data_IF_470048373187
#
_entry.id   IF_470048373187
#
_cell.length_a   1.000
_cell.length_b   1.000
_cell.length_c   1.000
_cell.angle_alpha   90.00
_cell.angle_beta   90.00
_cell.angle_gamma   90.00
#
_symmetry.space_group_name_H-M   'P 1'
#
loop_
_entity.id
_entity.type
_entity.pdbx_description
1 polymer ?
#
# COMPACT_ATOMS: atom_id res chain seq x y z
N UNK A 1 -15.87 17.47 0.07
CA UNK A 1 -15.51 16.23 -0.87
C UNK A 1 -14.06 15.62 0.20
N UNK A 2 -14.84 14.31 0.76
CA UNK A 2 -13.58 14.09 1.49
C UNK A 2 -12.01 13.66 1.02
N UNK A 3 -11.34 13.54 2.17
CA UNK A 3 -9.70 13.78 1.41
C UNK A 3 -9.02 12.33 2.06
N UNK A 4 -8.80 11.14 1.94
CA UNK A 4 -8.53 10.40 2.42
C UNK A 4 -7.19 9.94 2.23
N UNK A 5 -6.04 9.39 2.89
CA UNK A 5 -4.82 8.99 2.34
C UNK A 5 -4.68 7.48 2.35
N UNK A 6 -3.89 7.30 1.42
CA UNK A 6 -3.24 5.45 0.88
C UNK A 6 -2.39 5.43 1.73
N UNK A 7 -1.58 4.52 2.05
CA UNK A 7 -0.46 4.18 2.76
C UNK A 7 -0.24 2.23 2.50
N UNK A 8 0.80 2.08 1.17
CA UNK A 8 0.94 1.27 0.03
C UNK A 8 2.36 0.42 0.87
N UNK A 9 2.13 -0.73 2.03
CA UNK A 9 3.20 -1.51 1.67
C UNK A 9 3.78 -2.10 0.53
N UNK A 10 4.95 -1.42 -0.41
CA UNK A 10 5.03 -1.49 -1.90
C UNK A 10 5.80 -3.14 -1.73
N UNK A 11 6.89 -4.01 -0.37
CA UNK A 11 7.31 -5.41 -0.59
C UNK A 11 5.94 -6.06 -0.82
N UNK A 12 4.70 -5.79 -0.12
CA UNK A 12 3.63 -7.29 0.28
C UNK A 12 3.27 -6.70 -1.15
N UNK A 13 2.93 -5.40 -1.76
CA UNK A 13 2.22 -5.73 -2.66
C UNK A 13 2.62 -6.02 -4.10
N UNK A 14 4.66 -5.67 -4.38
CA UNK A 14 4.61 -6.43 -5.36
C UNK A 14 5.34 -8.33 -5.50
N UNK A 15 5.47 -8.69 -3.94
CA UNK A 15 5.29 -10.02 -4.02
C UNK A 15 4.35 -10.67 -4.13
N UNK A 16 3.05 -9.85 -4.03
CA UNK A 16 1.65 -10.49 -4.63
C UNK A 16 0.96 -10.02 -5.54
N UNK A 17 1.96 -9.79 -6.75
CA UNK A 17 1.75 -9.23 -8.03
C UNK A 17 2.51 -9.70 -8.96
N UNK A 18 3.45 -8.61 -9.07
CA UNK A 18 4.51 -8.87 -9.88
C UNK A 18 5.72 -10.61 -9.91
N UNK A 19 5.95 -10.72 -8.13
CA UNK A 19 6.41 -11.95 -7.81
C UNK A 19 5.72 -13.41 -7.73
N UNK A 20 4.38 -12.62 -7.49
CA UNK A 20 3.31 -13.85 -7.50
C UNK A 20 3.78 -15.06 -8.46
N UNK A 21 3.72 -16.10 -7.40
CA UNK A 21 3.86 -17.50 -8.17
C UNK A 21 3.27 -17.95 -9.05
N UNK A 22 2.12 -17.57 -9.07
CA UNK A 22 0.42 -18.40 -10.19
C UNK A 22 -0.12 -17.37 -10.39
N UNK A 23 0.14 -16.85 -11.96
CA UNK A 23 -0.72 -16.19 -12.38
C UNK A 23 0.22 -14.57 -12.18
N UNK A 24 1.34 -13.99 -12.50
CA UNK A 24 1.86 -12.82 -11.88
C UNK A 24 1.64 -12.07 -12.83
N UNK A 25 1.35 -10.34 -12.04
CA UNK A 25 1.05 -9.76 -13.37
C UNK A 25 1.45 -7.80 -12.57
N UNK A 26 1.88 -7.33 -13.63
CA UNK A 26 2.26 -5.78 -13.60
C UNK A 26 1.26 -4.77 -13.35
N UNK A 27 1.65 -3.85 -12.08
CA UNK A 27 0.66 -3.02 -12.20
C UNK A 27 1.02 -1.71 -12.61
N UNK A 28 -0.02 -1.05 -13.44
CA UNK A 28 0.60 0.04 -13.93
C UNK A 28 0.36 1.13 -12.56
N UNK A 29 1.03 2.08 -12.25
CA UNK A 29 0.93 2.86 -11.23
C UNK A 29 0.33 4.00 -11.45
N UNK A 30 0.45 4.54 -12.67
CA UNK A 30 -0.40 5.67 -12.97
C UNK A 30 -1.73 5.32 -12.74
N UNK A 31 -2.23 4.06 -13.56
CA UNK A 31 -3.64 3.55 -13.52
C UNK A 31 -4.23 3.83 -11.95
N UNK A 32 -3.41 2.75 -11.24
CA UNK A 32 -3.63 2.70 -9.94
C UNK A 32 -3.85 3.75 -9.05
N UNK A 33 -2.83 4.88 -9.23
CA UNK A 33 -2.77 6.39 -8.56
C UNK A 33 -4.54 6.63 -8.75
N UNK A 34 -4.87 6.81 -9.82
CA UNK A 34 -6.06 7.32 -10.41
C UNK A 34 -7.08 6.47 -9.84
N UNK A 35 -7.00 5.13 -9.98
CA UNK A 35 -7.84 4.41 -9.67
C UNK A 35 -8.25 4.59 -7.83
N UNK A 36 -7.20 4.95 -6.95
CA UNK A 36 -7.11 5.26 -5.51
C UNK A 36 -7.88 6.70 -5.62
N UNK A 37 -7.74 7.71 -6.45
CA UNK A 37 -8.50 9.25 -6.59
C UNK A 37 -9.89 9.22 -6.64
N UNK A 38 -10.35 8.35 -7.90
CA UNK A 38 -11.41 8.16 -7.97
C UNK A 38 -12.04 7.56 -7.00
N UNK A 39 -11.81 6.17 -6.79
CA UNK A 39 -12.84 5.24 -6.13
C UNK A 39 -12.71 5.89 -4.50
N UNK A 40 -11.68 6.04 -4.25
CA UNK A 40 -11.51 6.40 -2.55
C UNK A 40 -11.09 7.71 -2.38
N UNK A 41 -11.37 8.37 -3.01
CA UNK A 41 -11.15 10.20 -2.67
C UNK A 41 -9.46 10.54 -2.39
N UNK A 42 -8.20 9.59 -2.70
CA UNK A 42 -7.34 9.67 -2.34
C UNK A 42 -6.33 11.27 -2.60
N UNK A 43 -6.02 11.62 -1.84
CA UNK A 43 -5.32 12.88 -1.91
C UNK A 43 -3.80 12.67 -1.74
N UNK A 44 -3.67 12.11 -0.99
CA UNK A 44 -2.00 11.92 -0.37
C UNK A 44 -2.05 10.54 -0.92
N UNK A 45 -1.02 9.69 -1.45
CA UNK A 45 -0.72 8.26 -1.82
C UNK A 45 0.84 7.74 -0.82
N UNK A 46 0.84 7.65 0.10
CA UNK A 46 2.37 7.27 0.32
C UNK A 46 2.80 6.07 0.27
N UNK A 47 4.16 5.75 -0.47
CA UNK A 47 4.43 4.07 -0.91
C UNK A 47 5.84 3.89 -0.22
N UNK A 48 5.52 3.04 0.94
CA UNK A 48 6.47 2.72 1.44
C UNK A 48 7.63 2.11 1.42
N UNK A 49 8.80 2.04 1.21
CA UNK A 49 9.92 0.91 0.49
C UNK A 49 10.87 0.76 1.90
N UNK A 50 11.68 -0.22 1.34
CA UNK A 50 12.49 -0.07 2.33
C UNK A 50 14.03 0.40 2.29
N UNK A 51 15.21 0.12 2.40
CA UNK A 51 16.17 1.43 1.84
C UNK A 51 16.53 1.78 0.61
N UNK A 52 16.96 2.87 0.20
CA UNK A 52 17.47 3.34 -1.06
C UNK A 52 18.46 2.55 -1.55
N UNK A 53 18.24 2.11 -2.62
CA UNK A 53 19.17 1.44 -3.42
C UNK A 53 18.99 2.23 -4.58
N UNK A 54 20.90 2.79 -5.21
CA UNK A 54 20.68 3.47 -6.62
C UNK A 54 20.35 2.75 -7.81
N UNK A 55 20.66 1.68 -7.87
CA UNK A 55 20.02 0.79 -8.81
C UNK A 55 18.84 0.59 -9.59
N UNK A 56 17.99 1.17 -8.21
CA UNK A 56 16.40 1.22 -8.38
C UNK A 56 15.86 2.64 -8.63
N UNK A 57 16.65 3.89 -8.82
CA UNK A 57 16.34 4.95 -9.21
C UNK A 57 15.16 5.50 -10.13
N UNK A 58 15.44 4.50 -11.47
CA UNK A 58 14.31 4.77 -12.20
C UNK A 58 12.97 4.51 -11.83
N UNK A 59 13.23 2.63 -11.12
CA UNK A 59 11.70 2.52 -10.30
C UNK A 59 11.31 3.87 -9.68
N UNK A 60 11.94 4.25 -8.59
CA UNK A 60 11.75 5.57 -7.61
C UNK A 60 11.29 6.78 -8.81
N UNK A 61 11.69 6.95 -9.68
CA UNK A 61 10.77 7.92 -10.77
C UNK A 61 9.85 7.56 -10.99
N UNK A 62 9.86 6.06 -12.05
CA UNK A 62 8.44 6.39 -12.37
C UNK A 62 7.33 5.59 -11.03
N UNK A 63 7.38 5.57 -9.97
CA UNK A 63 6.16 5.91 -9.09
C UNK A 63 6.40 7.30 -8.62
N UNK A 64 7.13 7.75 -8.53
CA UNK A 64 6.84 9.70 -8.21
C UNK A 64 6.45 9.93 -9.28
N UNK A 65 6.51 9.76 -10.41
CA UNK A 65 5.93 10.38 -11.50
C UNK A 65 4.30 10.04 -11.79
N UNK A 66 4.23 8.53 -10.92
CA UNK A 66 2.58 8.63 -11.43
C UNK A 66 1.76 8.99 -9.87
N UNK A 67 1.99 9.60 -8.74
CA UNK A 67 1.88 10.46 -8.32
C UNK A 67 2.47 9.92 -6.59
N UNK A 68 2.48 9.14 -6.61
CA UNK A 68 2.84 8.32 -5.19
C UNK A 68 3.82 9.63 -4.26
N UNK A 69 4.04 9.56 -2.96
CA UNK A 69 4.81 9.87 -2.05
C UNK A 69 5.85 8.80 -1.58
N UNK A 70 6.89 9.13 -2.09
CA UNK A 70 7.59 7.63 -1.39
C UNK A 70 8.49 8.18 -0.02
N UNK A 71 8.30 6.69 0.67
CA UNK A 71 8.44 7.00 1.99
C UNK A 71 9.61 5.87 2.03
N UNK A 72 11.07 6.20 2.57
CA UNK A 72 12.35 5.24 2.40
C UNK A 72 12.26 4.72 4.42
N UNK A 73 12.75 3.80 4.12
CA UNK A 73 13.18 2.91 5.48
C UNK A 73 14.19 3.87 6.05
N UNK A 74 14.41 4.35 7.35
CA UNK A 74 16.21 5.00 7.81
C UNK A 74 16.77 3.85 7.84
N UNK A 75 17.95 3.72 7.55
CA UNK A 75 18.71 2.91 7.93
C UNK A 75 20.77 3.56 8.03
N UNK A 76 21.50 3.21 8.76
CA UNK A 76 23.03 3.06 8.62
C UNK A 76 23.47 2.12 7.99
N UNK A 77 25.21 2.83 7.69
CA UNK A 77 25.70 1.64 6.57
C UNK A 77 26.07 0.39 7.56
N UNK A 78 25.89 0.19 8.32
CA UNK A 78 25.81 -1.24 9.65
C UNK A 78 24.73 -1.78 9.15
N UNK A 79 23.41 -1.47 8.48
CA UNK A 79 22.40 -2.30 8.19
C UNK A 79 22.60 -2.46 7.29
N UNK A 80 23.09 -1.71 5.94
CA UNK A 80 23.16 -2.41 4.01
C UNK A 80 23.80 -3.66 4.20
N UNK A 81 23.02 -4.44 3.60
CA UNK A 81 23.30 -5.79 3.36
C UNK A 81 22.67 -7.29 4.63
N UNK A 82 22.33 -6.68 5.34
CA UNK A 82 21.38 -6.82 6.49
C UNK A 82 20.00 -7.67 6.28
N UNK A 83 19.65 -8.33 6.88
CA UNK A 83 17.55 -8.61 6.37
C UNK A 83 17.00 -7.57 6.43
N UNK A 84 16.45 -7.32 5.44
CA UNK A 84 15.29 -6.38 5.35
C UNK A 84 14.47 -6.41 6.56
N UNK A 85 14.54 -5.06 7.00
CA UNK A 85 13.42 -4.85 7.97
C UNK A 85 12.06 -4.16 7.48
N UNK A 86 10.91 -5.01 8.18
CA UNK A 86 9.55 -4.98 7.70
C UNK A 86 9.67 -3.29 7.62
N UNK A 87 8.62 -3.21 6.51
CA UNK A 87 8.14 -1.84 6.37
C UNK A 87 6.74 -1.50 6.74
N UNK A 88 6.13 -2.76 7.78
CA UNK A 88 5.26 -2.37 8.55
C UNK A 88 5.22 -1.00 9.65
N UNK A 89 6.16 -1.47 10.70
CA UNK A 89 6.30 -0.36 12.11
C UNK A 89 6.87 1.12 11.36
N UNK A 90 6.90 1.14 10.19
CA UNK A 90 7.07 2.69 9.67
C UNK A 90 5.91 3.22 9.34
N UNK A 91 4.79 2.17 8.57
CA UNK A 91 3.58 2.43 7.99
C UNK A 91 2.75 2.58 9.54
N UNK A 92 2.53 1.66 10.38
CA UNK A 92 1.84 1.88 11.88
C UNK A 92 2.41 3.21 12.23
N UNK A 93 3.53 2.97 12.62
CA UNK A 93 4.32 4.80 13.47
C UNK A 93 3.72 6.17 12.30
N UNK A 94 3.56 5.88 11.09
CA UNK A 94 3.08 6.94 10.42
C UNK A 94 1.85 7.46 10.31
N UNK A 95 0.91 6.34 10.58
CA UNK A 95 -0.52 6.17 10.47
C UNK A 95 -0.49 7.26 12.31
N UNK A 96 -0.19 6.88 13.01
CA UNK A 96 -0.51 6.51 13.77
C UNK A 96 0.36 8.11 14.59
N UNK A 97 1.39 8.63 14.47
CA UNK A 97 1.44 10.26 14.41
C UNK A 97 0.59 11.19 13.73
N UNK A 98 0.35 10.74 12.33
CA UNK A 98 -0.83 11.83 12.29
C UNK A 98 -1.86 11.88 12.77
N UNK A 99 -2.05 10.83 13.46
CA UNK A 99 -3.77 10.95 13.98
C UNK A 99 -3.25 11.93 15.56
N UNK A 100 -2.25 11.60 16.03
CA UNK A 100 -1.49 12.10 17.36
C UNK A 100 -1.66 13.45 17.40
N UNK A 101 -1.04 13.91 15.82
CA UNK A 101 -1.16 15.48 15.35
C UNK A 101 -2.26 15.87 14.66
N UNK A 102 -3.19 15.38 14.86
CA UNK A 102 -4.58 15.31 14.30
C UNK A 102 -4.79 16.23 12.97
N UNK A 103 -3.53 15.80 12.15
CA UNK A 103 -3.60 15.89 10.63
C UNK A 103 -4.89 15.69 9.92
N UNK A 104 -4.69 17.02 9.02
CA UNK A 104 -6.15 17.35 8.57
C UNK A 104 -6.64 15.87 7.32
N UNK A 105 -7.46 15.20 7.48
CA UNK A 105 -7.63 14.11 6.49
C UNK A 105 -8.99 12.93 7.12
N UNK A 106 -9.60 12.47 6.06
CA UNK A 106 -10.63 12.05 6.69
C UNK A 106 -10.59 10.82 7.12
N UNK A 107 -10.40 9.46 6.36
CA UNK A 107 -9.96 8.49 6.41
C UNK A 107 -8.78 7.71 5.68
N UNK A 108 -8.47 6.31 6.24
CA UNK A 108 -7.42 5.96 5.78
C UNK A 108 -7.68 4.72 4.45
N UNK A 109 -6.80 4.12 3.30
CA UNK A 109 -7.21 3.26 2.45
C UNK A 109 -5.43 3.04 2.89
N UNK A 110 -5.39 1.35 3.18
CA UNK A 110 -4.13 0.40 3.28
C UNK A 110 -3.79 -0.42 2.76
N UNK A 111 -2.43 -0.88 1.92
CA UNK A 111 -2.70 -1.79 0.32
C UNK A 111 -1.42 -2.70 1.37
N UNK A 112 -2.20 -3.72 1.45
CA UNK A 112 -1.28 -4.99 2.02
C UNK A 112 -1.83 -6.12 2.68
N UNK A 113 -2.02 -7.25 2.03
CA UNK A 113 -2.70 -8.85 2.91
C UNK A 113 -1.62 -8.67 4.47
N UNK A 114 -0.93 -7.98 4.60
CA UNK A 114 0.06 -8.79 6.30
C UNK A 114 -0.97 -8.47 7.60
N UNK A 115 -1.08 -9.70 8.38
CA UNK A 115 -1.54 -9.62 9.28
C UNK A 115 -0.74 -9.08 10.07
N UNK A 116 0.49 -8.38 10.33
CA UNK A 116 0.87 -7.82 10.89
C UNK A 116 0.20 -6.52 11.16
N UNK A 117 -0.95 -5.84 10.27
CA UNK A 117 -1.66 -4.45 10.44
C UNK A 117 -2.87 -4.85 11.32
N UNK A 118 -2.86 -6.29 11.55
CA UNK A 118 -4.35 -6.17 12.11
C UNK A 118 -5.10 -5.92 13.28
N UNK A 119 -3.92 -5.17 14.49
CA UNK A 119 -4.18 -4.39 15.52
C UNK A 119 -4.60 -2.76 15.19
N UNK A 120 -3.84 -2.62 14.20
CA UNK A 120 -4.32 -1.25 13.55
C UNK A 120 -5.35 -1.25 12.78
N UNK A 121 -5.88 -1.85 12.08
CA UNK A 121 -7.00 -2.31 11.04
C UNK A 121 -8.47 -2.07 12.46
N UNK A 122 -8.13 -2.57 13.55
CA UNK A 122 -8.76 -2.97 14.16
C UNK A 122 -9.28 -1.69 15.18
N UNK A 123 -7.99 -0.81 15.23
CA UNK A 123 -8.26 0.57 15.75
C UNK A 123 -8.97 1.30 14.78
N UNK A 124 -8.42 0.96 13.85
CA UNK A 124 -9.07 2.07 13.34
C UNK A 124 -10.18 1.90 12.65
N UNK A 125 -10.67 1.11 12.52
CA UNK A 125 -12.28 1.04 12.62
C UNK A 125 -12.99 1.89 13.65
N UNK A 126 -12.34 1.27 14.65
CA UNK A 126 -12.86 1.81 16.09
C UNK A 126 -12.81 3.78 16.53
N UNK A 127 -11.83 3.90 15.44
CA UNK A 127 -11.86 5.53 15.45
C UNK A 127 -12.61 6.16 14.51
N UNK A 128 -13.44 4.78 13.44
CA UNK A 128 -13.71 5.57 12.42
C UNK A 128 -12.86 6.12 10.77
N UNK A 129 -11.84 5.55 11.32
CA UNK A 129 -10.84 6.03 10.18
C UNK A 129 -10.14 5.24 9.30
N UNK A 130 -10.72 4.10 9.34
CA UNK A 130 -10.65 2.82 8.08
C UNK A 130 -11.37 3.09 6.77
N UNK A 131 -11.10 3.68 5.96
CA UNK A 131 -11.93 3.39 4.76
C UNK A 131 -12.26 1.83 4.11
N UNK A 132 -11.07 1.39 3.29
CA UNK A 132 -10.96 -0.24 2.67
C UNK A 132 -9.22 -0.50 3.40
N UNK A 133 -9.15 -1.77 3.93
CA UNK A 133 -7.97 -2.50 3.36
C UNK A 133 -8.10 -3.05 2.05
N UNK A 134 -7.05 -2.67 1.44
CA UNK A 134 -6.99 -3.44 -0.05
C UNK A 134 -6.01 -4.37 -0.36
N UNK A 135 -6.57 -5.64 -0.20
CA UNK A 135 -5.61 -6.99 -0.36
C UNK A 135 -5.19 -7.53 -2.09
N UNK A 136 -3.56 -7.24 -2.09
CA UNK A 136 -3.17 -7.80 -3.07
C UNK A 136 -3.28 -8.43 -3.65
N UNK A 137 -3.47 -10.03 -3.00
CA UNK A 137 -3.86 -11.24 -3.21
C UNK A 137 -4.86 -12.00 -2.49
N UNK A 138 -5.70 -12.50 -2.82
CA UNK A 138 -6.80 -13.47 -2.02
C UNK A 138 -6.24 -14.18 -1.42
N UNK A 139 -5.63 -15.41 -1.99
CA UNK A 139 -5.33 -16.48 -1.14
C UNK A 139 -3.94 -15.94 -0.10
N UNK A 140 -3.10 -15.25 -0.66
CA UNK A 140 -2.53 -14.22 0.66
C UNK A 140 -2.21 -13.64 1.43
N UNK A 141 -4.02 -12.96 1.28
CA UNK A 141 -4.42 -12.40 2.80
C UNK A 141 -4.66 -13.30 3.60
N UNK A 142 -3.70 -12.36 4.71
CA UNK A 142 -4.01 -13.27 6.24
C UNK A 142 -5.33 -13.98 6.85
N UNK A 143 -5.27 -14.40 7.65
CA UNK A 143 -6.72 -15.45 8.22
C UNK A 143 -6.65 -14.66 9.39
N UNK A 144 -6.27 -13.76 9.53
CA UNK A 144 -6.68 -13.04 11.04
C UNK A 144 -7.29 -11.61 10.37
N UNK A 145 -8.04 -11.82 8.93
CA UNK A 145 -8.50 -10.56 8.63
C UNK A 145 -10.17 -11.05 8.01
N UNK A 146 -10.34 -12.80 8.52
CA UNK A 146 -11.77 -13.47 8.39
C UNK A 146 -12.83 -13.26 8.57
N UNK A 147 -12.56 -12.45 9.44
CA UNK A 147 -13.94 -11.71 10.17
C UNK A 147 -14.12 -10.33 10.04
N UNK A 148 -13.64 -9.82 9.48
CA UNK A 148 -14.02 -8.28 8.77
C UNK A 148 -15.16 -8.55 8.36
N UNK A 149 -15.56 -7.36 8.42
CA UNK A 149 -16.86 -6.78 7.29
C UNK A 149 -16.36 -6.55 6.37
N UNK A 150 -17.41 -6.98 5.34
CA UNK A 150 -16.82 -6.56 3.90
C UNK A 150 -16.96 -5.49 3.29
N UNK A 151 -17.21 -3.96 4.39
CA UNK A 151 -17.55 -3.06 4.01
C UNK A 151 -15.95 -2.61 4.29
N UNK A 152 -14.75 -3.15 4.56
CA UNK A 152 -13.80 -2.62 5.25
C UNK A 152 -12.44 -3.21 4.26
N UNK A 153 -13.11 -4.02 3.55
CA UNK A 153 -11.89 -4.52 2.58
C UNK A 153 -12.48 -4.81 1.37
N UNK A 154 -11.49 -4.85 0.31
CA UNK A 154 -11.76 -5.45 -1.35
C UNK A 154 -10.23 -6.24 -1.59
N UNK A 155 -10.47 -6.65 -2.56
CA UNK A 155 -9.28 -8.02 -3.22
C UNK A 155 -9.09 -6.76 -4.74
N UNK A 156 -7.59 -6.65 -4.65
CA UNK A 156 -6.98 -5.95 -5.76
C UNK A 156 -7.06 -6.71 -7.17
N UNK A 157 -7.98 -8.00 -7.16
CA UNK A 157 -8.12 -9.46 -8.11
C UNK A 157 -9.50 -8.51 -8.64
N UNK A 158 -10.68 -7.52 -8.21
CA UNK A 158 -11.93 -7.31 -8.53
C UNK A 158 -11.13 -6.06 -9.28
N UNK A 159 -10.51 -5.41 -9.25
CA UNK A 159 -10.17 -3.87 -9.98
C UNK A 159 -8.90 -4.27 -11.01
N UNK A 160 -8.10 -5.26 -10.66
CA UNK A 160 -7.00 -5.86 -11.86
C UNK A 160 -7.08 -5.23 -13.52
N UNK A 161 -8.41 -5.53 -13.90
CA UNK A 161 -8.30 -5.01 -15.29
C UNK A 161 -8.04 -3.31 -15.39
N UNK A 162 -8.75 -2.37 -14.25
CA UNK A 162 -8.69 -1.02 -14.45
C UNK A 162 -6.95 -0.66 -14.41
N UNK A 163 -6.28 -1.48 -13.64
CA UNK A 163 -4.92 -1.28 -13.18
C UNK A 163 -3.41 -1.69 -13.54
N UNK A 164 -4.19 -3.12 -14.84
CA UNK A 164 -2.57 -3.62 -14.96
C UNK A 164 -1.98 -2.89 -16.12
N UNK A 165 -0.73 -2.96 -16.53
CA UNK A 165 -0.43 -2.22 -17.79
C UNK A 165 -0.99 -3.27 -18.76
N UNK A 166 -1.14 -2.59 -19.74
CA UNK A 166 -2.05 -2.89 -21.04
C UNK A 166 -0.63 -3.29 -21.74
N UNK A 167 -0.53 -4.80 -22.57
CA UNK A 167 0.60 -5.09 -23.59
C UNK A 167 0.33 -4.04 -24.81
N UNK A 168 1.68 -3.60 -25.09
CA UNK A 168 1.69 -2.95 -26.38
C UNK A 168 1.41 -3.25 -27.75
N UNK A 169 0.76 -3.05 -28.88
CA UNK A 169 0.78 -3.06 -30.16
C UNK A 169 0.00 -5.04 -30.22
N UNK A 170 -0.66 -5.12 -29.72
CA UNK A 170 -1.87 -6.56 -30.30
C UNK A 170 -2.48 -6.12 -31.49
#
# INVERSE_FOLDING_TARGET
>A
MPQNYAFIDAQNLYMATAKREDHPWKIDLGRFRIYLKEKYHITKAFYFLGYVQDKNESIYEEIQNAGFILVFREHNPAMIGKKKGNVDSDIIFSIMKRLYHKELFDQIVLVSGDGDYKKLVDFLIEEKKLKKILFPDKKRASSLYKKLGSEFYDYMENFKVHITKQKKGS
#
